data_IF_341221613846
#
_entry.id   IF_341221613846
#
_cell.length_a   1.000
_cell.length_b   1.000
_cell.length_c   1.000
_cell.angle_alpha   90.00
_cell.angle_beta   90.00
_cell.angle_gamma   90.00
#
_symmetry.space_group_name_H-M   'P 1'
#
loop_
_entity.id
_entity.type
_entity.pdbx_description
1 polymer ?
#
# COMPACT_ATOMS: atom_id res chain seq x y z
N UNK A 1 31.80 27.08 -69.24
CA UNK A 1 31.30 26.78 -68.49
C UNK A 1 31.76 26.71 -67.39
N UNK A 2 30.99 27.89 -66.28
CA UNK A 2 32.22 28.75 -65.27
C UNK A 2 31.58 27.50 -63.61
N UNK A 3 32.43 27.84 -62.56
CA UNK A 3 32.36 28.23 -61.76
C UNK A 3 31.22 26.89 -60.87
N UNK A 4 31.96 26.63 -59.53
CA UNK A 4 31.59 26.43 -57.68
C UNK A 4 29.85 26.68 -58.02
N UNK A 5 29.35 25.91 -56.86
CA UNK A 5 28.68 25.58 -55.57
C UNK A 5 29.36 25.22 -54.64
N UNK A 6 29.81 25.43 -53.72
CA UNK A 6 30.12 25.15 -52.00
C UNK A 6 28.65 25.25 -51.37
N UNK A 7 28.90 23.99 -50.68
CA UNK A 7 27.00 23.81 -49.58
C UNK A 7 27.67 22.93 -48.50
N UNK A 8 28.69 23.55 -47.33
CA UNK A 8 28.32 23.14 -46.01
C UNK A 8 27.17 21.90 -45.99
N UNK A 9 28.15 21.11 -45.38
CA UNK A 9 27.58 19.91 -44.62
C UNK A 9 28.21 20.28 -42.95
N UNK A 10 27.08 20.18 -41.95
CA UNK A 10 27.62 20.49 -40.93
C UNK A 10 28.33 19.54 -39.83
N UNK A 11 29.60 20.32 -39.20
CA UNK A 11 29.46 19.11 -38.53
C UNK A 11 28.43 19.31 -37.06
N UNK A 12 27.65 18.27 -36.64
CA UNK A 12 27.34 17.94 -35.55
C UNK A 12 28.21 17.91 -34.87
N UNK A 13 28.33 18.41 -33.71
CA UNK A 13 29.26 18.63 -32.17
C UNK A 13 28.20 17.74 -31.69
N UNK A 14 29.05 16.50 -31.12
CA UNK A 14 28.14 15.38 -30.17
C UNK A 14 28.39 16.38 -28.78
N UNK A 15 27.03 17.22 -28.78
CA UNK A 15 26.62 17.48 -27.52
C UNK A 15 26.32 16.75 -26.51
N UNK A 16 27.52 16.08 -25.84
CA UNK A 16 26.92 15.07 -24.58
C UNK A 16 26.10 15.43 -23.52
N UNK A 17 25.03 16.18 -23.87
CA UNK A 17 23.77 16.29 -23.20
C UNK A 17 23.80 15.36 -22.22
N UNK A 18 23.94 14.56 -21.10
CA UNK A 18 23.73 13.66 -20.11
C UNK A 18 22.16 13.41 -20.48
N UNK A 19 21.70 12.36 -20.10
CA UNK A 19 20.26 12.53 -20.99
C UNK A 19 19.27 13.41 -19.28
N UNK A 20 18.60 14.14 -19.34
CA UNK A 20 17.82 14.64 -18.42
C UNK A 20 17.78 13.57 -17.65
N UNK A 21 18.03 13.73 -16.25
CA UNK A 21 17.61 12.81 -14.95
C UNK A 21 16.35 12.62 -14.88
N UNK A 22 15.78 11.51 -15.71
CA UNK A 22 14.65 11.12 -15.45
C UNK A 22 14.17 11.48 -13.88
N UNK A 23 13.00 12.41 -13.98
CA UNK A 23 12.15 12.55 -12.53
C UNK A 23 11.73 11.45 -11.74
N UNK A 24 12.06 10.94 -10.79
CA UNK A 24 11.42 9.92 -9.91
C UNK A 24 10.01 10.10 -9.76
N UNK A 25 9.36 9.45 -9.86
CA UNK A 25 7.71 10.29 -9.69
C UNK A 25 8.18 9.85 -8.00
N UNK A 26 7.25 10.83 -7.09
CA UNK A 26 7.22 11.19 -5.92
C UNK A 26 6.15 11.57 -5.34
N UNK A 27 5.73 10.94 -4.34
CA UNK A 27 4.18 10.84 -3.92
C UNK A 27 4.53 12.71 -3.42
N UNK A 28 3.36 13.21 -3.38
CA UNK A 28 3.17 14.42 -2.63
C UNK A 28 3.40 14.50 -1.23
N UNK A 29 4.19 15.00 -0.39
CA UNK A 29 4.65 15.11 0.67
C UNK A 29 3.58 15.64 1.66
N UNK A 30 3.11 14.76 2.58
CA UNK A 30 2.17 14.74 3.67
C UNK A 30 2.30 15.91 4.12
N UNK A 31 1.51 16.84 4.88
CA UNK A 31 1.73 18.35 5.95
C UNK A 31 1.43 17.97 7.55
N UNK A 32 0.82 16.84 7.48
CA UNK A 32 1.06 16.51 9.16
C UNK A 32 2.79 16.50 10.18
N UNK A 33 2.35 16.37 11.16
CA UNK A 33 3.33 17.05 12.01
C UNK A 33 4.35 15.75 12.15
N UNK A 34 3.99 14.36 11.96
CA UNK A 34 4.79 13.30 11.80
C UNK A 34 5.35 12.46 11.31
N UNK A 35 6.46 12.00 10.91
CA UNK A 35 7.18 11.36 10.27
C UNK A 35 6.29 10.04 10.03
N UNK A 36 5.94 9.35 8.55
CA UNK A 36 4.92 8.19 8.66
C UNK A 36 5.92 7.07 9.17
N UNK A 37 5.85 6.21 9.64
CA UNK A 37 6.12 4.50 9.79
C UNK A 37 5.06 4.13 9.01
N UNK A 38 5.55 2.89 8.60
CA UNK A 38 4.70 1.39 8.31
C UNK A 38 5.08 -0.28 8.31
N UNK A 39 4.47 -0.58 8.48
CA UNK A 39 4.63 -1.94 8.23
C UNK A 39 3.58 -2.74 7.90
N UNK A 40 4.24 -4.13 6.86
CA UNK A 40 2.78 -4.68 6.42
C UNK A 40 2.77 -6.29 7.05
N UNK A 41 1.52 -6.53 7.29
CA UNK A 41 1.32 -8.03 7.95
C UNK A 41 0.24 -8.84 6.92
N UNK A 42 0.54 -10.53 7.43
CA UNK A 42 -0.39 -11.43 6.43
C UNK A 42 -0.89 -12.12 7.81
N UNK A 43 -2.37 -11.76 7.82
CA UNK A 43 -3.33 -12.37 9.40
C UNK A 43 -4.12 -13.63 8.18
N UNK A 44 -4.18 -14.55 8.88
CA UNK A 44 -5.19 -15.83 8.44
C UNK A 44 -6.22 -15.65 9.47
N UNK A 45 -7.16 -15.35 8.58
CA UNK A 45 -8.83 -16.06 10.04
C UNK A 45 -8.75 -17.39 9.81
N UNK A 46 -8.01 -18.20 10.81
CA UNK A 46 -8.53 -19.80 10.92
C UNK A 46 -10.11 -19.96 10.72
N UNK A 47 -10.97 -19.25 11.63
CA UNK A 47 -12.48 -19.06 11.49
C UNK A 47 -13.24 -19.17 10.50
N UNK A 48 -12.55 -18.41 9.47
CA UNK A 48 -13.22 -18.87 8.20
C UNK A 48 -12.58 -19.39 6.89
N UNK A 49 -13.05 -20.10 6.19
CA UNK A 49 -12.36 -20.70 5.14
C UNK A 49 -12.43 -19.63 3.99
N UNK A 50 -11.57 -19.87 2.92
CA UNK A 50 -11.48 -19.41 1.75
C UNK A 50 -12.40 -19.79 0.81
N UNK A 51 -13.50 -18.37 0.52
CA UNK A 51 -14.50 -18.95 -0.40
C UNK A 51 -14.31 -19.14 -1.83
N UNK A 52 -13.09 -18.79 -2.28
CA UNK A 52 -12.57 -19.56 -3.80
C UNK A 52 -12.38 -20.61 -4.05
N UNK A 53 -11.72 -21.40 -2.96
CA UNK A 53 -11.23 -22.97 -3.09
C UNK A 53 -12.52 -23.78 -2.26
N UNK A 54 -11.78 -25.02 -3.01
CA UNK A 54 -12.62 -25.86 -2.79
C UNK A 54 -11.64 -27.05 -1.95
N UNK A 55 -10.60 -26.37 -1.03
CA UNK A 55 -9.91 -27.06 -0.07
C UNK A 55 -10.47 -26.47 1.69
N UNK A 56 -10.96 -27.22 2.25
CA UNK A 56 -11.25 -26.81 3.40
C UNK A 56 -10.69 -26.35 4.40
N UNK A 57 -9.01 -26.63 4.30
CA UNK A 57 -8.26 -26.38 5.14
C UNK A 57 -7.38 -25.35 4.19
N UNK A 58 -8.09 -24.69 3.43
CA UNK A 58 -7.03 -23.47 2.96
C UNK A 58 -9.02 -22.17 3.91
N UNK A 59 -7.61 -21.15 4.44
CA UNK A 59 -8.09 -20.37 5.04
C UNK A 59 -8.35 -18.75 4.86
N UNK A 60 -8.71 -17.58 4.99
CA UNK A 60 -8.98 -16.73 4.57
C UNK A 60 -8.06 -15.76 5.40
N UNK A 61 -6.59 -15.65 4.39
CA UNK A 61 -5.86 -14.73 4.36
C UNK A 61 -5.89 -13.16 3.91
N UNK A 62 -5.74 -12.24 5.01
CA UNK A 62 -5.61 -10.82 4.65
C UNK A 62 -4.57 -9.86 4.13
N UNK A 63 -3.84 -9.56 3.34
CA UNK A 63 -2.71 -8.78 3.01
C UNK A 63 -3.17 -7.23 4.18
N UNK A 64 -1.67 -6.85 4.69
CA UNK A 64 -2.54 -5.42 5.57
C UNK A 64 -0.94 -4.47 6.03
N UNK A 65 -1.68 -3.35 5.85
CA UNK A 65 -0.35 -2.34 6.14
C UNK A 65 -0.56 -1.18 6.82
N UNK A 66 -0.07 -1.12 7.49
CA UNK A 66 -0.27 0.00 8.76
C UNK A 66 0.21 1.16 8.34
N UNK A 67 0.02 2.19 8.71
CA UNK A 67 0.69 3.82 8.43
C UNK A 67 0.79 4.50 9.89
N UNK A 68 1.65 4.29 10.98
CA UNK A 68 1.44 5.06 11.48
C UNK A 68 2.52 6.48 12.17
N UNK A 69 1.94 7.49 12.90
CA UNK A 69 2.99 8.76 13.50
C UNK A 69 4.05 8.00 13.87
N UNK A 70 5.32 8.02 13.28
CA UNK A 70 6.70 7.72 13.84
C UNK A 70 7.18 8.27 15.02
N UNK A 71 8.24 8.29 15.32
CA UNK A 71 9.25 8.64 16.14
C UNK A 71 10.16 9.67 15.52
N UNK A 72 10.08 10.48 15.43
CA UNK A 72 11.50 11.35 14.83
C UNK A 72 12.79 11.14 15.39
N UNK A 73 14.00 10.40 14.06
CA UNK A 73 15.06 10.35 14.58
C UNK A 73 15.65 11.83 15.00
N UNK A 74 16.88 12.42 15.41
CA UNK A 74 17.49 13.88 15.62
C UNK A 74 17.76 14.24 14.61
N UNK A 75 17.46 13.41 13.27
CA UNK A 75 18.05 13.60 11.73
C UNK A 75 16.90 13.07 11.51
N UNK A 76 15.60 13.04 11.53
CA UNK A 76 14.23 12.79 10.72
C UNK A 76 13.85 11.66 10.30
N UNK A 77 14.96 11.20 10.22
CA UNK A 77 14.74 9.37 9.75
C UNK A 77 16.05 8.78 10.29
N UNK A 78 15.85 8.01 11.25
CA UNK A 78 16.57 7.08 12.49
C UNK A 78 16.82 5.53 11.22
N UNK A 79 18.06 5.81 10.29
CA UNK A 79 18.36 4.15 9.59
C UNK A 79 17.43 3.77 9.01
N UNK A 80 15.81 4.07 9.14
CA UNK A 80 14.96 2.97 8.39
C UNK A 80 14.72 3.46 7.23
N UNK A 81 14.64 2.33 6.50
CA UNK A 81 14.49 2.44 5.01
C UNK A 81 13.20 2.97 4.68
N UNK A 82 13.52 3.44 3.33
CA UNK A 82 12.47 4.61 2.35
C UNK A 82 11.28 3.02 2.35
N UNK A 83 10.03 3.15 2.75
CA UNK A 83 8.66 1.85 2.04
C UNK A 83 8.59 2.10 0.54
N UNK A 84 8.69 1.31 0.22
CA UNK A 84 8.40 0.70 -1.51
C UNK A 84 6.87 1.15 -1.94
N UNK A 85 6.58 2.16 -2.63
CA UNK A 85 5.25 2.05 -3.25
C UNK A 85 4.17 1.26 -3.15
N UNK A 86 4.54 -0.06 -3.92
CA UNK A 86 3.85 -1.28 -3.80
C UNK A 86 4.65 -2.69 -3.23
N UNK A 87 4.32 -2.58 -1.63
CA UNK A 87 5.22 -4.03 -0.96
C UNK A 87 4.68 -5.43 -2.36
N UNK A 88 5.56 -5.93 -2.64
CA UNK A 88 5.92 -7.11 -3.22
C UNK A 88 5.22 -7.13 -4.83
N UNK A 89 5.84 -6.23 -5.23
CA UNK A 89 5.95 -5.13 -6.77
C UNK A 89 5.96 -7.00 -7.79
N UNK A 90 7.29 -7.18 -7.32
CA UNK A 90 7.72 -8.56 -8.31
C UNK A 90 6.86 -9.40 -8.45
N UNK A 91 5.72 -10.01 -7.75
CA UNK A 91 5.03 -11.05 -7.71
C UNK A 91 3.96 -10.89 -8.94
N UNK A 92 3.68 -9.41 -9.36
CA UNK A 92 2.69 -8.89 -10.53
C UNK A 92 3.33 -8.88 -11.50
N UNK A 93 4.88 -9.31 -12.11
CA UNK A 93 5.49 -9.55 -13.42
C UNK A 93 4.79 -10.48 -14.56
N UNK A 94 4.01 -11.07 -13.46
CA UNK A 94 2.97 -12.73 -14.70
C UNK A 94 2.17 -11.88 -15.41
N UNK A 95 1.09 -10.79 -14.60
CA UNK A 95 -0.16 -10.35 -15.10
C UNK A 95 0.63 -8.73 -15.46
N UNK A 96 1.56 -8.46 -15.61
CA UNK A 96 1.68 -6.85 -15.45
C UNK A 96 2.98 -6.75 -15.99
N UNK A 97 2.70 -5.59 -17.53
CA UNK A 97 3.80 -4.83 -18.13
C UNK A 97 5.20 -4.75 -17.32
N UNK A 98 6.65 -4.94 -17.58
CA UNK A 98 7.66 -4.69 -17.28
C UNK A 98 7.64 -3.17 -16.98
N UNK A 99 7.85 -2.23 -18.45
CA UNK A 99 7.80 -1.07 -18.09
C UNK A 99 6.45 -0.18 -16.89
N UNK A 100 5.71 -1.00 -16.40
CA UNK A 100 4.76 -0.57 -15.48
C UNK A 100 5.39 -1.01 -14.17
N UNK A 101 5.95 -1.92 -14.20
CA UNK A 101 6.09 -2.46 -12.82
C UNK A 101 7.80 -1.79 -12.68
N UNK A 102 8.65 -1.35 -13.40
CA UNK A 102 9.92 -0.53 -13.41
C UNK A 102 9.40 0.82 -12.83
N UNK A 103 8.23 1.85 -13.76
CA UNK A 103 7.55 2.85 -13.28
C UNK A 103 6.96 2.88 -12.23
N UNK A 104 6.30 1.90 -11.65
CA UNK A 104 5.87 1.70 -10.48
C UNK A 104 6.69 1.43 -8.73
N UNK A 105 7.82 0.81 -9.45
CA UNK A 105 9.00 0.63 -8.45
C UNK A 105 9.65 1.87 -8.01
N UNK A 106 9.82 2.99 -9.09
CA UNK A 106 10.91 4.15 -9.36
C UNK A 106 9.45 5.09 -8.20
N UNK A 107 8.48 4.77 -8.08
CA UNK A 107 7.76 5.96 -7.16
C UNK A 107 8.09 5.72 -5.66
N UNK A 108 8.71 6.90 -5.46
CA UNK A 108 9.02 7.15 -3.82
C UNK A 108 8.16 8.00 -3.12
N UNK A 109 7.84 7.18 -1.96
CA UNK A 109 6.73 7.12 -0.76
C UNK A 109 7.37 8.53 0.17
N UNK A 110 7.01 8.18 1.31
CA UNK A 110 6.79 9.40 2.06
C UNK A 110 6.74 8.65 3.65
N UNK A 111 6.61 7.17 3.38
CA UNK A 111 6.85 6.42 4.92
C UNK A 111 8.41 5.80 5.03
N UNK A 112 8.54 5.23 6.05
CA UNK A 112 9.63 4.41 6.32
C UNK A 112 9.03 3.23 7.03
N UNK A 113 10.23 2.03 6.71
CA UNK A 113 9.46 0.65 6.81
C UNK A 113 9.96 0.19 8.55
N UNK A 114 9.03 0.03 9.44
CA UNK A 114 9.57 -0.52 10.53
C UNK A 114 9.48 0.68 11.64
N UNK A 115 9.73 1.99 11.17
CA UNK A 115 10.01 3.06 11.96
C UNK A 115 9.36 3.00 13.45
N UNK A 116 9.87 3.17 14.66
CA UNK A 116 9.55 3.41 15.80
C UNK A 116 8.32 4.06 15.75
N UNK A 117 7.09 3.86 16.48
CA UNK A 117 6.15 4.50 16.97
C UNK A 117 6.16 5.50 17.56
N UNK A 118 5.63 6.44 17.58
CA UNK A 118 5.81 8.22 17.92
C UNK A 118 5.06 7.41 19.81
N UNK A 119 5.52 8.04 20.68
CA UNK A 119 4.36 8.32 21.97
C UNK A 119 3.02 8.62 21.93
N UNK A 120 2.07 8.14 22.01
CA UNK A 120 1.19 8.95 22.21
C UNK A 120 -0.28 7.57 22.35
N UNK A 121 -1.28 8.60 21.96
CA UNK A 121 -2.83 7.53 21.76
C UNK A 121 -3.12 7.97 20.65
N UNK A 122 -3.33 7.15 19.27
CA UNK A 122 -3.72 7.66 18.34
C UNK A 122 -4.89 6.91 17.62
N UNK A 123 -5.98 7.74 17.44
CA UNK A 123 -7.20 7.02 16.65
C UNK A 123 -6.63 6.12 15.56
N UNK A 124 -7.58 5.35 15.35
CA UNK A 124 -7.51 4.14 14.08
C UNK A 124 -8.50 4.43 12.72
N UNK A 125 -7.81 4.19 11.79
CA UNK A 125 -8.56 4.73 10.49
C UNK A 125 -8.52 3.17 9.70
N UNK A 126 -9.24 2.53 9.86
CA UNK A 126 -9.37 1.42 8.64
C UNK A 126 -9.96 1.59 7.49
N UNK A 127 -9.31 1.15 6.41
CA UNK A 127 -9.18 1.35 4.96
C UNK A 127 -9.77 0.07 4.08
N UNK A 128 -10.40 0.50 3.25
CA UNK A 128 -10.74 -0.66 2.39
C UNK A 128 -10.69 -0.01 1.14
N UNK A 129 -10.20 -0.46 -0.10
CA UNK A 129 -9.95 -0.41 -1.19
C UNK A 129 -11.10 -0.67 -2.17
N UNK A 130 -11.59 -0.18 -3.15
CA UNK A 130 -12.65 -0.45 -3.98
C UNK A 130 -12.63 -1.93 -4.86
N UNK A 131 -13.17 -2.10 -5.61
CA UNK A 131 -13.44 -3.31 -6.72
C UNK A 131 -12.12 -2.92 -7.96
N UNK A 132 -11.59 -4.27 -7.34
CA UNK A 132 -10.54 -4.46 -8.94
C UNK A 132 -9.05 -3.41 -7.49
N UNK A 133 -8.91 -2.80 -6.62
CA UNK A 133 -8.08 -2.19 -6.36
C UNK A 133 -6.57 -2.78 -4.94
N UNK A 134 -5.97 -2.12 -4.91
CA UNK A 134 -4.75 -2.12 -3.60
C UNK A 134 -4.98 -1.27 -2.54
N UNK A 135 -4.28 -1.46 -1.12
CA UNK A 135 -4.23 -0.43 -0.48
C UNK A 135 -3.10 0.58 -1.34
N UNK A 136 -2.26 -0.10 -1.75
CA UNK A 136 -1.43 0.78 -2.41
C UNK A 136 -1.83 1.68 -2.79
N UNK A 137 -2.75 1.92 -3.66
CA UNK A 137 -2.82 2.85 -4.86
C UNK A 137 -3.60 4.42 -4.00
N UNK A 138 -3.50 4.03 -2.60
CA UNK A 138 -4.04 4.98 -1.47
C UNK A 138 -2.85 5.60 -1.20
N UNK A 139 -2.04 5.28 -1.12
CA UNK A 139 -0.85 5.76 -0.35
C UNK A 139 -0.63 6.84 -0.02
N UNK A 140 -0.95 8.11 -1.01
CA UNK A 140 -0.51 9.32 -0.44
C UNK A 140 -1.94 9.99 0.33
N UNK A 141 -3.15 9.55 0.69
CA UNK A 141 -3.80 9.53 1.49
C UNK A 141 -3.61 8.79 2.34
N UNK A 142 -3.28 7.97 2.48
CA UNK A 142 -2.97 7.01 3.60
C UNK A 142 -2.34 7.19 4.45
N UNK A 143 -0.94 7.82 4.08
CA UNK A 143 0.55 8.44 4.60
C UNK A 143 0.10 9.97 5.26
N UNK A 144 -0.62 11.01 4.77
CA UNK A 144 -1.33 11.78 4.82
C UNK A 144 -2.10 11.89 5.84
N UNK A 145 -3.25 10.61 5.84
CA UNK A 145 -3.48 10.80 6.93
C UNK A 145 -3.23 10.19 8.43
N UNK A 146 -1.69 9.78 8.07
CA UNK A 146 -1.13 9.05 9.34
C UNK A 146 0.00 10.43 9.75
N UNK A 147 0.30 11.21 9.33
CA UNK A 147 1.19 12.45 9.50
C UNK A 147 0.25 12.93 10.57
N UNK A 148 -0.86 13.27 10.07
CA UNK A 148 -1.85 13.93 11.44
C UNK A 148 -2.50 13.65 12.99
N UNK A 149 -1.42 12.35 13.00
CA UNK A 149 -1.72 11.72 14.16
C UNK A 149 -2.80 10.72 14.45
N UNK A 150 -3.22 10.07 13.07
CA UNK A 150 -4.00 8.80 13.19
C UNK A 150 -3.37 7.08 13.00
N UNK A 151 -3.47 6.44 13.21
CA UNK A 151 -3.00 4.77 12.61
C UNK A 151 -4.08 4.85 11.46
N UNK A 152 -3.43 4.40 10.71
CA UNK A 152 -4.18 3.86 9.21
C UNK A 152 -4.04 2.12 9.15
N UNK A 153 -4.66 1.43 8.99
CA UNK A 153 -4.87 -0.11 8.52
C UNK A 153 -5.68 -0.07 7.16
N UNK A 154 -4.31 0.07 6.27
CA UNK A 154 -5.08 -0.52 4.63
C UNK A 154 -4.97 -2.49 4.41
N UNK A 155 -6.66 -2.50 4.16
CA UNK A 155 -6.33 -4.06 4.16
C UNK A 155 -6.94 -4.38 2.17
N UNK A 156 -5.83 -5.45 2.15
CA UNK A 156 -6.28 -5.88 1.07
C UNK A 156 -6.80 -7.16 0.68
N UNK A 157 -8.02 -7.56 0.03
CA UNK A 157 -8.90 -8.02 -0.28
C UNK A 157 -9.19 -8.94 -0.98
N UNK A 158 -8.48 -10.38 -0.51
CA UNK A 158 -8.57 -11.37 -2.14
C UNK A 158 -9.86 -11.87 -2.94
N UNK A 159 -9.91 -11.60 -3.82
CA UNK A 159 -10.67 -11.84 -4.83
C UNK A 159 -11.78 -10.69 -4.94
N UNK A 160 -11.66 -9.69 -4.66
CA UNK A 160 -12.12 -8.16 -4.40
C UNK A 160 -11.06 -7.14 -5.05
N UNK A 161 -9.91 -7.33 -4.73
CA UNK A 161 -8.63 -6.84 -5.12
C UNK A 161 -7.33 -7.59 -5.77
N UNK A 162 -6.40 -6.79 -6.75
CA UNK A 162 -5.30 -7.15 -6.79
C UNK A 162 -4.35 -7.45 -5.22
N UNK A 163 -3.94 -8.43 -5.20
CA UNK A 163 -3.09 -8.92 -3.68
C UNK A 163 -1.98 -9.76 -4.19
N UNK A 164 -1.15 -9.85 -3.77
CA UNK A 164 0.60 -10.51 -3.73
C UNK A 164 0.42 -10.49 -2.68
N UNK A 165 0.00 -12.25 -2.13
CA UNK A 165 0.57 -12.72 -1.32
C UNK A 165 1.72 -13.26 -1.10
N UNK A 166 2.04 -13.93 0.33
CA UNK A 166 3.18 -14.22 1.29
C UNK A 166 4.08 -14.94 0.29
N UNK A 167 3.21 -16.15 -0.27
CA UNK A 167 3.90 -17.20 -1.24
C UNK A 167 4.72 -16.83 -2.31
N UNK A 168 4.16 -15.49 -3.18
CA UNK A 168 4.56 -14.70 -3.87
C UNK A 168 3.48 -14.76 -5.48
N UNK A 169 2.12 -15.63 -4.80
CA UNK A 169 1.26 -15.44 -5.73
C UNK A 169 0.33 -14.36 -6.56
N UNK A 170 -0.15 -13.78 -7.12
CA UNK A 170 -1.06 -13.11 -7.22
C UNK A 170 -2.67 -13.42 -7.01
N UNK A 171 -3.38 -13.01 -6.28
CA UNK A 171 -4.79 -12.92 -6.63
C UNK A 171 -5.18 -11.92 -7.21
N UNK A 172 -6.09 -12.11 -8.05
CA UNK A 172 -6.81 -11.36 -8.74
C UNK A 172 -8.41 -10.99 -8.69
N UNK A 173 -9.28 -10.07 -8.84
CA UNK A 173 -10.60 -10.03 -8.75
C UNK A 173 -11.29 -10.51 -9.29
N UNK A 174 -12.44 -11.92 -9.07
CA UNK A 174 -13.14 -12.37 -9.03
C UNK A 174 -14.69 -12.63 -8.54
N UNK A 175 -15.41 -12.08 -9.29
CA UNK A 175 -16.91 -12.19 -9.03
C UNK A 175 -17.24 -13.17 -8.74
N UNK A 176 -16.83 -14.19 -9.31
CA UNK A 176 -17.50 -15.57 -9.37
C UNK A 176 -17.59 -16.72 -7.95
N UNK A 177 -16.75 -16.12 -7.20
CA UNK A 177 -16.38 -16.14 -5.88
C UNK A 177 -17.43 -15.79 -4.99
N UNK A 178 -18.15 -15.02 -5.43
CA UNK A 178 -19.64 -14.51 -4.29
C UNK A 178 -21.04 -14.37 -5.33
N UNK A 179 -22.10 -14.66 -4.57
CA UNK A 179 -23.59 -15.43 -5.13
C UNK A 179 -23.88 -13.91 -5.70
N UNK A 180 -23.62 -12.43 -5.43
CA UNK A 180 -24.04 -11.55 -5.97
C UNK A 180 -23.07 -10.14 -4.59
N UNK A 181 -23.43 -9.26 -5.36
CA UNK A 181 -22.43 -7.65 -4.62
C UNK A 181 -23.03 -7.59 -3.42
N UNK A 182 -23.82 -8.25 -2.62
CA UNK A 182 -24.53 -8.08 -1.34
C UNK A 182 -23.45 -8.80 -0.53
N UNK A 183 -23.36 -10.26 -0.62
CA UNK A 183 -22.42 -11.04 -0.21
C UNK A 183 -20.88 -10.60 -0.55
N UNK A 184 -20.32 -10.44 -1.20
CA UNK A 184 -19.00 -9.14 -1.52
C UNK A 184 -18.97 -8.16 -0.72
N UNK A 185 -20.06 -7.52 -0.51
CA UNK A 185 -19.98 -6.30 0.41
C UNK A 185 -19.67 -7.11 1.90
N UNK A 186 -20.80 -8.26 2.39
CA UNK A 186 -20.65 -8.50 3.80
C UNK A 186 -19.14 -9.54 4.17
N UNK A 187 -18.56 -9.64 3.05
CA UNK A 187 -16.68 -10.34 2.94
C UNK A 187 -16.25 -9.17 3.38
N UNK A 188 -15.97 -7.72 2.68
CA UNK A 188 -15.14 -6.63 3.09
C UNK A 188 -15.29 -6.37 4.75
N UNK A 189 -16.92 -6.39 4.93
CA UNK A 189 -17.08 -5.85 6.58
C UNK A 189 -16.30 -7.18 7.40
N UNK A 190 -16.69 -7.93 7.14
CA UNK A 190 -16.38 -9.51 7.76
C UNK A 190 -14.35 -9.03 7.86
N UNK A 191 -13.77 -9.05 6.51
CA UNK A 191 -12.08 -8.76 6.98
C UNK A 191 -12.38 -7.59 7.55
N UNK A 192 -12.77 -6.53 7.55
CA UNK A 192 -12.50 -5.25 8.80
C UNK A 192 -12.45 -5.90 10.17
N UNK A 193 -13.61 -6.58 10.13
CA UNK A 193 -13.99 -7.24 11.78
C UNK A 193 -12.82 -8.06 12.04
N UNK A 194 -12.31 -8.92 11.22
CA UNK A 194 -11.34 -9.72 11.83
C UNK A 194 -9.77 -8.82 12.10
N UNK A 195 -9.74 -7.58 11.01
CA UNK A 195 -8.57 -6.99 11.09
C UNK A 195 -8.82 -6.15 12.70
N UNK A 196 -9.51 -5.78 13.11
CA UNK A 196 -10.28 -4.74 14.90
C UNK A 196 -9.73 -6.04 15.58
N UNK A 197 -10.25 -7.09 15.38
CA UNK A 197 -10.45 -8.08 16.30
C UNK A 197 -8.45 -8.80 16.71
N UNK A 198 -8.25 -8.58 15.61
CA UNK A 198 -6.36 -8.94 15.61
C UNK A 198 -5.50 -7.74 16.26
N UNK A 199 -6.18 -6.48 15.86
CA UNK A 199 -5.66 -4.98 16.39
C UNK A 199 -5.20 -5.47 18.12
N UNK A 200 -6.99 -5.29 18.42
CA UNK A 200 -7.31 -5.74 19.64
C UNK A 200 -6.62 -6.96 20.63
N UNK A 201 -5.92 -7.68 19.54
CA UNK A 201 -5.37 -8.69 20.33
C UNK A 201 -3.81 -8.32 20.51
N UNK A 202 -3.25 -7.80 19.19
CA UNK A 202 -1.72 -7.03 19.58
C UNK A 202 -2.24 -6.18 20.65
N UNK A 203 -2.87 -5.39 21.07
CA UNK A 203 -2.92 -3.96 22.41
C UNK A 203 -2.96 -4.85 22.99
N UNK A 204 -3.75 -6.07 23.12
CA UNK A 204 -3.82 -6.80 24.61
C UNK A 204 -2.34 -7.66 25.01
N UNK A 205 -1.66 -8.13 23.98
CA UNK A 205 -0.21 -8.45 23.77
C UNK A 205 0.65 -7.97 24.59
N UNK A 206 0.55 -6.36 24.73
CA UNK A 206 0.99 -6.03 24.77
C UNK A 206 2.64 -5.14 23.57
N UNK A 207 2.27 -5.66 21.98
CA UNK A 207 2.97 -5.85 21.15
C UNK A 207 3.91 -4.15 20.65
N UNK A 208 4.24 -3.85 20.83
CA UNK A 208 5.25 -2.44 20.57
C UNK A 208 4.48 -1.61 19.53
N UNK A 209 4.56 -2.38 18.46
CA UNK A 209 3.71 -1.55 16.94
C UNK A 209 2.19 -1.58 17.09
N UNK A 210 1.48 -1.79 18.25
CA UNK A 210 0.08 -1.37 18.79
C UNK A 210 0.04 -0.57 19.83
N UNK A 211 1.29 -0.84 20.68
CA UNK A 211 1.32 0.41 21.88
C UNK A 211 0.20 1.73 21.90
N UNK A 212 0.59 2.71 20.55
CA UNK A 212 0.09 3.86 20.24
C UNK A 212 -1.55 3.66 20.08
N UNK A 213 -1.78 2.60 19.40
CA UNK A 213 -3.45 2.73 18.97
C UNK A 213 -4.38 2.95 19.79
N UNK A 214 -5.11 3.55 19.86
CA UNK A 214 -6.25 4.03 20.11
C UNK A 214 -7.68 2.82 19.96
N UNK A 215 -8.18 1.91 20.81
CA UNK A 215 -8.60 1.04 19.90
C UNK A 215 -10.49 1.37 20.32
N UNK A 216 -10.79 2.59 21.06
CA UNK A 216 -11.60 3.05 21.19
C UNK A 216 -12.38 3.93 20.69
N UNK A 217 -11.37 4.64 19.90
CA UNK A 217 -11.64 5.57 18.61
C UNK A 217 -11.34 4.97 17.29
N UNK A 218 -12.25 3.83 16.98
CA UNK A 218 -12.34 3.71 15.70
C UNK A 218 -12.77 4.25 14.61
N UNK A 219 -12.32 4.67 13.70
CA UNK A 219 -13.26 5.19 12.08
C UNK A 219 -12.85 3.97 11.37
N UNK A 220 -14.12 3.63 10.22
CA UNK A 220 -13.92 2.89 8.81
C UNK A 220 -13.95 4.19 7.81
N UNK A 221 -12.94 3.59 6.76
CA UNK A 221 -13.11 4.59 5.30
C UNK A 221 -12.91 3.78 4.11
N UNK A 222 -13.83 3.94 3.04
CA UNK A 222 -13.12 2.97 1.98
C UNK A 222 -13.58 3.99 0.69
N UNK A 223 -13.11 3.63 -0.49
CA UNK A 223 -13.19 4.40 -2.10
C UNK A 223 -14.63 2.96 -2.74
N UNK A 224 -15.20 3.31 -3.07
CA UNK A 224 -16.56 2.54 -4.17
C UNK A 224 -17.22 1.32 -3.27
N UNK A 225 -16.31 0.27 -3.58
CA UNK A 225 -17.01 -1.02 -2.65
C UNK A 225 -16.95 -1.13 -1.31
N UNK A 226 -15.34 -1.10 -1.37
CA UNK A 226 -14.65 -0.54 0.13
C UNK A 226 -15.36 0.47 0.67
N UNK A 227 -15.47 1.48 0.30
CA UNK A 227 -16.67 2.65 0.98
C UNK A 227 -17.93 2.48 1.20
N UNK A 228 -18.65 1.10 0.49
CA UNK A 228 -20.02 0.64 0.82
C UNK A 228 -19.83 -0.21 2.01
N UNK A 229 -18.90 -1.18 2.31
CA UNK A 229 -18.73 -2.18 3.42
C UNK A 229 -17.93 -0.86 4.83
N UNK A 230 -17.39 0.08 4.77
CA UNK A 230 -17.11 0.59 5.68
C UNK A 230 -18.16 1.15 6.50
#
# INVERSE_FOLDING_TARGET
>A
MPFAIMALLLAAAASGAAPPAVARPQLTPPSGNHTVGTRTFDWTDRSREEPATADPDDHRTLVIQVWYPGAAGDDGSGAAPPAPYMPRLDAYRQTTDEALIESLRAVRTNSFLDLAMAEGSFPVVLFSHGWGGSRSWYSLVLEHVASHGYVVVGTDHPYMGEVAMPDGSVILPDDSCFANGREASDWYSSDLMFVIDRLAEARAAGDSWAAGMNLEQIVTMGHSSGGSAA
#
